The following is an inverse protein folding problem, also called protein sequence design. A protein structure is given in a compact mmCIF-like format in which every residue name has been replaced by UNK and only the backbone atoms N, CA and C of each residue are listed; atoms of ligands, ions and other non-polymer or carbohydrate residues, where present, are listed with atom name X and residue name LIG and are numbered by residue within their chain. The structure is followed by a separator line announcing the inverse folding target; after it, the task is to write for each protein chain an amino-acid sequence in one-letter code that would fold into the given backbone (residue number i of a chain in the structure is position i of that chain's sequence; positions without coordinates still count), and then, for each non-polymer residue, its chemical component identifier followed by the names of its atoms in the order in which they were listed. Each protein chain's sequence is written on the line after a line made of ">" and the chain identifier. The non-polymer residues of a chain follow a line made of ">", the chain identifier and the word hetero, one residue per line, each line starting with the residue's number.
data_IF_956985280450
#
_entry.id   IF_956985280450
#
_cell.length_a   1.000
_cell.length_b   1.000
_cell.length_c   1.000
_cell.angle_alpha   90.00
_cell.angle_beta   90.00
_cell.angle_gamma   90.00
#
_symmetry.space_group_name_H-M   'P 1'
#
loop_
_entity.id
_entity.type
_entity.pdbx_description
1 polymer ?
#
# COMPACT_ATOMS: atom_id res chain seq x y z
N UNK A 1 -2.83 14.84 -9.24
CA UNK A 1 -1.36 14.58 -8.65
C UNK A 1 -0.76 16.00 -8.39
N UNK A 2 0.14 16.46 -7.23
CA UNK A 2 0.94 17.60 -6.83
C UNK A 2 1.97 17.95 -7.73
N UNK A 3 2.87 16.69 -8.38
CA UNK A 3 4.31 17.00 -8.88
C UNK A 3 3.59 18.16 -10.65
N UNK A 4 4.30 18.99 -10.17
CA UNK A 4 4.10 20.40 -11.63
C UNK A 4 4.99 19.93 -12.37
N UNK A 5 5.74 19.23 -12.12
CA UNK A 5 7.18 18.91 -13.15
C UNK A 5 6.74 17.66 -13.68
N UNK A 6 5.89 16.88 -13.55
CA UNK A 6 5.34 15.66 -14.59
C UNK A 6 4.80 15.95 -15.59
N UNK A 7 4.31 15.46 -16.93
CA UNK A 7 3.85 15.14 -18.21
C UNK A 7 1.93 15.02 -17.32
N UNK A 8 2.21 14.30 -16.62
CA UNK A 8 0.48 14.01 -16.05
C UNK A 8 -0.10 14.95 -16.02
N UNK A 9 0.54 16.09 -15.22
CA UNK A 9 -0.24 17.15 -14.97
C UNK A 9 -0.19 18.57 -16.20
N UNK A 10 0.00 18.21 -17.14
CA UNK A 10 -0.38 19.32 -18.35
C UNK A 10 -1.59 18.84 -18.72
N UNK A 11 -2.11 20.54 -18.55
CA UNK A 11 -3.81 20.73 -18.90
C UNK A 11 -4.09 19.40 -20.27
N UNK A 12 -3.71 19.40 -21.19
CA UNK A 12 -4.24 18.37 -22.13
C UNK A 12 -4.28 17.26 -22.40
N UNK A 13 -3.67 16.59 -21.22
CA UNK A 13 -3.20 14.93 -20.22
C UNK A 13 -5.29 14.71 -20.07
N UNK A 14 -5.80 15.25 -19.74
CA UNK A 14 -7.06 15.06 -18.66
C UNK A 14 -8.17 16.18 -19.11
N UNK A 15 -8.88 15.75 -19.01
CA UNK A 15 -10.07 17.04 -19.31
C UNK A 15 -10.18 17.63 -17.45
N UNK A 16 -9.64 17.30 -16.32
CA UNK A 16 -9.95 17.77 -15.84
C UNK A 16 -8.45 17.32 -14.85
N UNK A 17 -7.46 18.06 -14.06
CA UNK A 17 -6.55 18.09 -13.81
C UNK A 17 -6.38 19.20 -12.29
N UNK A 18 -6.30 18.33 -11.33
CA UNK A 18 -5.76 18.83 -9.64
C UNK A 18 -4.66 18.97 -9.30
N UNK A 19 -3.91 19.87 -9.26
CA UNK A 19 -2.52 20.07 -8.23
C UNK A 19 -2.47 20.53 -6.86
N UNK A 20 -3.31 18.92 -6.61
CA UNK A 20 -3.59 18.85 -4.60
C UNK A 20 -2.70 18.13 -4.03
N UNK A 21 -2.67 18.12 -3.07
CA UNK A 21 -1.98 16.94 -2.32
C UNK A 21 -2.63 15.50 -2.52
N UNK A 22 -2.58 14.82 -2.35
CA UNK A 22 -2.97 12.89 -2.50
C UNK A 22 -3.62 12.53 -0.96
N UNK A 23 -4.17 13.50 -0.52
CA UNK A 23 -5.20 13.03 0.81
C UNK A 23 -6.59 12.82 0.57
N UNK A 24 -6.95 11.69 1.69
CA UNK A 24 -8.12 11.92 1.20
C UNK A 24 -9.52 13.14 1.87
N UNK A 25 -8.69 13.60 2.34
CA UNK A 25 -10.02 14.82 2.45
C UNK A 25 -10.04 15.52 1.50
N UNK A 26 -8.99 15.96 0.50
CA UNK A 26 -9.26 16.39 -0.68
C UNK A 26 -9.38 15.75 -1.54
N UNK A 27 -9.43 14.70 -2.00
CA UNK A 27 -9.62 13.47 -3.11
C UNK A 27 -11.30 13.43 -2.57
N UNK A 28 -11.39 13.34 -1.62
CA UNK A 28 -13.24 13.29 -1.61
C UNK A 28 -13.34 14.65 -1.65
N UNK A 29 -13.18 16.30 -1.50
CA UNK A 29 -13.77 17.36 -2.49
C UNK A 29 -13.66 16.94 -3.69
N UNK A 30 -12.63 16.35 -4.14
CA UNK A 30 -12.62 16.31 -5.61
C UNK A 30 -13.83 15.24 -6.12
N UNK A 31 -14.17 14.14 -5.34
CA UNK A 31 -15.24 13.12 -5.87
C UNK A 31 -16.34 14.04 -5.09
N UNK A 32 -17.06 14.26 -4.75
CA UNK A 32 -17.98 15.40 -4.64
C UNK A 32 -17.90 16.24 -5.61
N UNK A 33 -16.98 17.27 -5.86
CA UNK A 33 -17.23 17.50 -7.34
C UNK A 33 -17.31 16.91 -8.81
N UNK A 34 -16.87 16.11 -8.50
CA UNK A 34 -16.59 15.57 -10.32
C UNK A 34 -17.69 14.23 -10.40
N UNK A 35 -17.94 13.39 -9.41
CA UNK A 35 -19.17 12.38 -9.18
C UNK A 35 -18.14 11.17 -10.24
N UNK A 36 -17.10 10.84 -10.18
CA UNK A 36 -16.60 10.09 -11.19
C UNK A 36 -17.34 8.56 -11.26
N UNK A 37 -17.54 7.80 -11.52
CA UNK A 37 -17.76 6.33 -11.80
C UNK A 37 -17.15 5.56 -10.91
N UNK A 38 -15.40 5.82 -11.09
CA UNK A 38 -14.39 5.03 -10.21
C UNK A 38 -13.21 5.88 -10.57
N UNK A 39 -12.43 5.04 -9.46
CA UNK A 39 -10.86 5.76 -9.64
C UNK A 39 -9.92 4.39 -9.26
N UNK A 40 -8.60 4.66 -10.17
CA UNK A 40 -7.51 3.58 -10.28
C UNK A 40 -6.48 4.09 -9.56
N UNK A 41 -6.42 3.64 -8.33
CA UNK A 41 -5.22 3.92 -7.40
C UNK A 41 -4.03 3.29 -7.86
N UNK A 42 -4.08 2.35 -8.47
CA UNK A 42 -2.70 1.76 -8.99
C UNK A 42 -1.28 2.00 -9.85
N UNK A 43 -1.96 3.24 -10.59
CA UNK A 43 -0.87 4.20 -11.39
C UNK A 43 -0.33 5.12 -10.75
N UNK A 44 -0.57 5.15 -9.05
CA UNK A 44 0.35 6.32 -8.26
C UNK A 44 1.43 5.62 -7.51
N UNK A 45 2.02 4.59 -7.47
CA UNK A 45 2.74 4.16 -5.97
C UNK A 45 2.07 4.31 -4.92
N UNK A 46 2.63 3.90 -4.04
CA UNK A 46 2.08 3.95 -2.71
C UNK A 46 1.40 4.99 -1.88
N UNK A 47 1.50 6.68 -2.63
CA UNK A 47 0.77 7.01 -2.10
C UNK A 47 -0.47 7.24 -2.42
N UNK A 48 -1.26 6.76 -3.35
CA UNK A 48 -2.15 6.64 -4.40
C UNK A 48 -2.70 5.46 -3.50
N UNK A 49 -2.11 4.57 -3.43
CA UNK A 49 -2.54 3.63 -3.07
C UNK A 49 -3.59 3.49 -1.35
N UNK A 50 -2.41 4.10 -0.39
CA UNK A 50 -2.81 4.19 0.69
C UNK A 50 -3.50 5.39 0.88
N UNK A 51 -3.69 6.26 -0.24
CA UNK A 51 -5.14 7.24 0.01
C UNK A 51 -6.35 6.43 -0.03
N UNK A 52 -6.57 5.88 -1.09
CA UNK A 52 -7.64 4.71 -1.94
C UNK A 52 -7.65 3.84 -1.03
N UNK A 53 -7.31 3.51 -0.27
CA UNK A 53 -7.38 2.19 0.96
C UNK A 53 -7.89 3.44 2.36
N UNK A 54 -7.41 4.21 2.67
CA UNK A 54 -8.18 5.06 3.33
C UNK A 54 -9.84 5.43 2.55
N UNK A 55 -9.84 6.16 1.82
CA UNK A 55 -11.29 6.46 0.89
C UNK A 55 -11.95 6.12 1.66
N UNK A 56 -11.71 4.59 0.91
CA UNK A 56 -12.91 3.08 1.55
C UNK A 56 -12.88 2.65 2.87
N UNK A 57 -11.73 2.83 3.96
CA UNK A 57 -12.33 2.85 5.22
C UNK A 57 -12.72 3.94 5.54
N UNK A 58 -12.90 5.10 5.49
CA UNK A 58 -13.75 6.11 5.61
C UNK A 58 -15.27 6.25 4.68
N UNK A 59 -15.31 5.10 3.97
CA UNK A 59 -17.00 4.92 3.45
C UNK A 59 -16.91 6.17 2.05
N UNK A 60 -16.35 7.10 2.04
CA UNK A 60 -16.22 7.26 1.09
C UNK A 60 -16.90 7.60 -0.59
N UNK A 61 -16.26 6.36 -0.90
CA UNK A 61 -15.76 5.64 -2.07
C UNK A 61 -17.78 4.82 -2.22
N UNK A 62 -18.05 3.91 -1.31
CA UNK A 62 -19.19 3.96 -0.66
C UNK A 62 -20.95 4.94 -0.42
N UNK A 63 -20.56 5.95 0.13
CA UNK A 63 -20.85 7.43 0.17
C UNK A 63 -21.16 7.96 -1.37
N UNK A 64 -20.15 7.87 -2.15
CA UNK A 64 -20.09 8.49 -3.57
C UNK A 64 -20.63 7.53 -4.67
N UNK A 65 -20.61 6.05 -4.14
CA UNK A 65 -21.23 4.69 -5.16
C UNK A 65 -19.75 5.25 -6.47
N UNK A 66 -18.58 5.46 -5.93
CA UNK A 66 -17.55 5.55 -7.16
C UNK A 66 -16.79 3.79 -6.84
N UNK A 67 -16.36 3.09 -7.81
CA UNK A 67 -16.18 2.07 -8.39
C UNK A 67 -14.22 2.06 -8.07
N UNK A 68 -13.97 1.46 -6.75
CA UNK A 68 -12.34 0.86 -7.24
C UNK A 68 -11.80 0.05 -8.53
N UNK A 69 -10.79 0.54 -9.18
CA UNK A 69 -11.06 -0.31 -10.45
C UNK A 69 -9.28 -0.93 -10.16
N UNK A 70 -8.87 -1.93 -10.60
CA UNK A 70 -7.62 -3.17 -10.79
C UNK A 70 -7.70 -3.44 -9.94
N UNK A 71 -7.41 -2.91 -8.93
CA UNK A 71 -7.11 -3.88 -7.76
C UNK A 71 -8.41 -3.98 -6.55
N UNK A 72 -8.85 -4.25 -5.83
CA UNK A 72 -9.78 -4.57 -5.10
C UNK A 72 -8.93 -4.04 -3.94
N UNK A 73 -9.73 -2.90 -3.23
CA UNK A 73 -9.26 -3.08 -1.40
C UNK A 73 -8.70 -4.13 -0.21
N UNK A 74 -9.56 -5.35 -0.55
CA UNK A 74 -9.27 -6.62 -0.44
C UNK A 74 -7.81 -7.16 -0.77
N UNK A 75 -7.53 -6.92 -2.10
CA UNK A 75 -6.84 -7.37 -2.66
C UNK A 75 -5.37 -7.14 -2.57
N UNK A 76 -5.68 -5.30 -2.37
CA UNK A 76 -4.48 -4.65 -2.27
C UNK A 76 -3.79 -4.91 -0.81
N UNK A 77 -5.06 -5.08 0.10
CA UNK A 77 -4.64 -4.86 1.64
C UNK A 77 -3.86 -6.48 1.92
N UNK A 78 -4.41 -7.70 1.25
CA UNK A 78 -3.80 -8.99 1.03
C UNK A 78 -2.26 -8.93 0.53
N UNK A 79 -2.16 -7.92 -0.34
CA UNK A 79 -0.50 -7.73 -0.79
C UNK A 79 0.72 -7.22 -0.27
N UNK A 80 -0.27 -5.89 0.68
CA UNK A 80 0.49 -5.31 1.34
C UNK A 80 0.47 -5.80 2.78
N UNK A 81 -0.09 -6.19 3.24
CA UNK A 81 -0.46 -7.34 4.62
C UNK A 81 0.61 -8.38 4.78
N UNK A 82 1.82 -9.09 5.13
CA UNK A 82 2.63 -9.88 4.75
C UNK A 82 2.38 -11.29 5.47
N UNK A 83 1.26 -11.17 6.76
CA UNK A 83 0.31 -12.53 6.79
C UNK A 83 -0.34 -12.96 5.93
N UNK A 84 -1.09 -12.32 5.79
CA UNK A 84 -2.34 -12.19 4.30
C UNK A 84 -1.32 -12.97 3.01
N UNK A 85 -0.58 -12.29 2.81
CA UNK A 85 0.34 -13.04 1.48
C UNK A 85 0.89 -13.99 2.12
N UNK A 86 1.50 -14.14 3.18
CA UNK A 86 2.16 -16.01 3.43
C UNK A 86 1.40 -17.32 3.48
N UNK A 87 0.33 -16.27 4.08
CA UNK A 87 -1.71 -17.26 4.16
C UNK A 87 -1.79 -17.42 2.45
N UNK A 88 -1.95 -16.19 1.89
CA UNK A 88 -2.28 -16.56 0.26
C UNK A 88 -1.23 -17.39 -0.56
N UNK A 89 -0.34 -17.54 -0.40
CA UNK A 89 1.07 -17.96 -1.37
C UNK A 89 1.12 -19.56 -0.50
N UNK A 90 0.59 -19.90 0.55
CA UNK A 90 0.73 -21.66 1.06
C UNK A 90 -0.46 -22.31 0.89
N UNK A 91 -1.82 -21.04 0.62
CA UNK A 91 -2.92 -22.01 0.40
C UNK A 91 -3.26 -22.51 -1.10
N UNK A 92 -2.41 -21.74 -1.59
CA UNK A 92 -1.88 -22.09 -3.77
C UNK A 92 -0.52 -23.33 -3.31
N UNK A 93 -0.38 -23.58 -2.14
CA UNK A 93 0.75 -24.33 -2.36
C UNK A 93 2.13 -24.05 -2.71
N UNK A 94 2.24 -22.70 -2.86
CA UNK A 94 3.92 -21.74 -3.09
C UNK A 94 4.67 -22.22 -1.51
N UNK A 95 5.72 -22.28 -1.91
CA UNK A 95 6.72 -22.47 -0.50
C UNK A 95 7.13 -20.95 -0.55
N UNK A 96 7.37 -20.44 0.83
CA UNK A 96 7.90 -19.12 1.09
C UNK A 96 8.62 -19.65 2.30
N UNK A 97 10.03 -18.98 1.64
CA UNK A 97 10.97 -18.51 2.87
C UNK A 97 10.48 -18.54 4.78
N UNK A 98 11.35 -19.27 5.29
CA UNK A 98 11.16 -19.58 6.93
C UNK A 98 10.93 -18.00 7.39
N UNK A 99 9.82 -17.28 8.07
CA UNK A 99 9.61 -15.70 8.00
C UNK A 99 8.66 -15.65 9.46
N UNK A 100 8.61 -14.65 10.28
CA UNK A 100 7.69 -14.35 10.99
C UNK A 100 7.40 -12.36 11.24
N UNK A 101 6.37 -12.44 11.67
CA UNK A 101 5.75 -11.04 12.33
C UNK A 101 6.42 -10.76 13.20
N UNK A 102 6.82 -9.47 13.59
CA UNK A 102 7.08 -8.74 15.07
C UNK A 102 6.59 -7.56 15.06
N UNK A 103 5.80 -6.78 16.31
CA UNK A 103 5.29 -5.92 16.43
C UNK A 103 6.60 -4.81 17.64
N UNK A 104 6.99 -6.05 18.15
CA UNK A 104 7.84 -5.72 19.71
C UNK A 104 9.20 -6.28 19.21
N UNK A 105 10.62 -5.52 19.94
CA UNK A 105 12.06 -6.18 19.72
C UNK A 105 11.88 -7.28 20.66
N UNK A 106 10.94 -7.95 21.55
CA UNK A 106 11.23 -8.90 21.63
C UNK A 106 10.64 -10.55 21.12
N UNK A 107 9.16 -9.95 20.54
CA UNK A 107 9.09 -10.85 19.45
C UNK A 107 10.33 -10.76 17.55
N UNK A 108 10.76 -9.79 17.86
CA UNK A 108 11.59 -10.04 16.52
C UNK A 108 12.79 -10.72 17.27
N UNK A 109 13.33 -11.09 18.21
CA UNK A 109 14.43 -12.05 18.52
C UNK A 109 13.93 -13.38 19.30
N UNK A 110 12.99 -13.43 19.10
CA UNK A 110 11.83 -15.03 19.28
C UNK A 110 12.01 -15.71 17.68
N UNK A 111 11.46 -14.46 16.59
CA UNK A 111 11.15 -14.70 15.30
C UNK A 111 12.86 -15.12 14.66
N UNK A 112 13.82 -13.93 15.22
CA UNK A 112 14.94 -14.43 14.82
C UNK A 112 15.95 -16.15 15.15
N UNK A 113 15.96 -16.15 16.62
CA UNK A 113 16.08 -17.46 17.19
C UNK A 113 15.64 -18.58 16.11
N UNK A 114 14.12 -18.70 15.53
CA UNK A 114 13.70 -19.75 14.56
C UNK A 114 14.36 -19.61 13.42
N UNK A 115 14.38 -18.75 13.07
CA UNK A 115 14.59 -18.36 11.02
C UNK A 115 16.26 -18.39 11.19
N UNK A 116 16.81 -18.18 12.27
CA UNK A 116 18.41 -17.98 12.14
C UNK A 116 19.10 -16.62 11.07
N UNK A 117 20.49 -16.62 11.64
CA UNK A 117 21.40 -15.25 10.83
C UNK A 117 21.42 -15.82 9.40
N UNK A 118 22.02 -15.13 8.63
CA UNK A 118 21.49 -13.62 8.36
C UNK A 118 19.77 -13.79 8.07
N UNK A 119 19.23 -12.99 8.36
CA UNK A 119 18.04 -12.68 8.21
C UNK A 119 17.13 -11.11 7.77
N UNK A 120 16.03 -11.36 7.00
CA UNK A 120 15.91 -10.10 6.26
C UNK A 120 14.55 -9.34 6.94
N UNK A 121 15.16 -7.94 7.14
CA UNK A 121 14.05 -7.15 7.97
C UNK A 121 13.56 -6.37 6.89
N UNK A 122 12.06 -7.21 7.10
CA UNK A 122 11.15 -6.02 6.13
C UNK A 122 9.91 -5.52 6.43
N UNK A 123 9.81 -4.28 6.90
CA UNK A 123 8.33 -3.60 7.40
C UNK A 123 7.38 -3.42 6.16
N UNK A 124 5.89 -3.70 6.88
CA UNK A 124 4.61 -3.49 6.01
C UNK A 124 4.17 -2.23 5.30
N UNK A 125 3.73 -2.02 4.47
CA UNK A 125 3.14 -0.69 3.80
C UNK A 125 4.51 0.27 3.67
N UNK A 126 5.30 -0.48 3.51
CA UNK A 126 6.37 0.62 2.89
C UNK A 126 6.88 0.06 1.11
N UNK A 127 7.39 1.66 0.53
CA UNK A 127 8.20 1.62 -1.06
C UNK A 127 9.23 1.40 -1.20
N UNK A 128 10.40 0.46 -1.65
CA UNK A 128 11.39 0.77 -1.92
C UNK A 128 12.52 -0.02 -0.90
N UNK A 129 11.95 -0.68 -0.14
CA UNK A 129 13.10 -1.44 1.20
C UNK A 129 12.72 -0.46 1.92
N UNK A 130 12.74 0.94 2.09
CA UNK A 130 12.41 2.10 3.43
C UNK A 130 12.24 1.34 4.45
N UNK A 131 13.21 1.31 5.60
CA UNK A 131 12.92 0.46 7.09
C UNK A 131 13.58 -0.57 6.82
N UNK A 132 13.62 -1.37 6.11
CA UNK A 132 14.08 -2.60 5.72
C UNK A 132 16.00 -2.87 5.66
N UNK A 133 16.30 -3.95 5.65
CA UNK A 133 17.91 -4.27 6.36
C UNK A 133 17.87 -5.85 6.24
N UNK A 134 19.38 -5.82 6.30
CA UNK A 134 19.87 -7.58 6.75
C UNK A 134 20.45 -7.65 7.89
N UNK A 135 20.40 -8.35 9.13
CA UNK A 135 20.81 -8.43 9.91
C UNK A 135 21.77 -9.80 9.82
N UNK A 136 22.98 -9.74 9.80
CA UNK A 136 23.97 -10.82 9.91
C UNK A 136 23.93 -11.32 11.73
N UNK A 137 23.56 -10.51 12.52
CA UNK A 137 23.62 -11.03 14.09
C UNK A 137 22.84 -10.37 15.10
N UNK A 138 22.38 -10.83 16.44
CA UNK A 138 21.97 -10.23 16.89
C UNK A 138 21.72 -8.50 17.52
N UNK A 139 23.09 -8.31 17.32
CA UNK A 139 23.52 -6.75 17.71
C UNK A 139 23.02 -5.63 16.58
N UNK A 140 22.94 -6.14 15.80
CA UNK A 140 22.55 -5.88 13.71
C UNK A 140 20.66 -5.84 13.61
#
# INVERSE_FOLDING_TARGET
>A
NSNPATIMTDPEMADATYIEPIHWEVVRKIIEKERPDAVLPTMGGQTALNCALELERQGVLEEFGVTMIGATADAIDKAEDRRRFDVAMKKIGLETARSGIAHTMEEALAVAADVGFPCIIRPSFTMGGSGGGIAYNREE
#
